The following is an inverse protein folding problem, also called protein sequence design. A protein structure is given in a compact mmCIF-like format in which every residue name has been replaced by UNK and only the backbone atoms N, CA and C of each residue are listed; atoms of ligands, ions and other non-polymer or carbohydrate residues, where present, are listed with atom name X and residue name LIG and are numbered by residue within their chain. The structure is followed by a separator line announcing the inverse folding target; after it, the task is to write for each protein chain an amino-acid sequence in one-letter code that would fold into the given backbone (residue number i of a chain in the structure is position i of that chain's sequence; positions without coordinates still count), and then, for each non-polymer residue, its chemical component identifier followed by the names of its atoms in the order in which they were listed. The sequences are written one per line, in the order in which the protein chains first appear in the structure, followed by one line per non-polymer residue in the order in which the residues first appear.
data_IF_261764308514
#
_entry.id   IF_261764308514
#
_cell.length_a   1.000
_cell.length_b   1.000
_cell.length_c   1.000
_cell.angle_alpha   90.00
_cell.angle_beta   90.00
_cell.angle_gamma   90.00
#
_symmetry.space_group_name_H-M   'P 1'
#
loop_
_entity.id
_entity.type
_entity.pdbx_description
1 polymer ?
#
# COMPACT_ATOMS: atom_id res chain seq x y z
N UNK A 1 9.07 36.03 -20.10
CA UNK A 1 9.68 35.03 -19.75
C UNK A 1 9.77 34.72 -21.52
N UNK A 2 11.30 34.35 -22.09
CA UNK A 2 11.64 34.05 -23.43
C UNK A 2 11.40 33.01 -23.90
N UNK A 3 10.61 32.50 -24.95
CA UNK A 3 10.18 31.42 -25.43
C UNK A 3 11.21 30.28 -25.43
N UNK A 4 12.49 30.39 -24.87
CA UNK A 4 13.71 29.43 -24.95
C UNK A 4 13.93 28.95 -23.23
N UNK A 5 13.26 29.94 -22.54
CA UNK A 5 13.66 30.05 -20.84
C UNK A 5 12.21 28.71 -20.47
N UNK A 6 10.84 29.01 -21.61
CA UNK A 6 9.77 27.99 -21.83
C UNK A 6 10.35 26.43 -22.16
N UNK A 7 10.96 26.52 -22.55
CA UNK A 7 11.08 25.26 -23.91
C UNK A 7 12.31 24.77 -22.59
N UNK A 8 12.89 25.49 -22.11
CA UNK A 8 14.20 24.46 -20.94
C UNK A 8 13.29 23.60 -19.87
N UNK A 9 12.37 24.98 -19.71
CA UNK A 9 11.23 24.63 -18.15
C UNK A 9 10.33 22.78 -17.99
N UNK A 10 10.04 23.10 -19.62
CA UNK A 10 9.09 21.92 -19.99
C UNK A 10 10.17 20.71 -20.12
N UNK A 11 11.31 20.83 -20.53
CA UNK A 11 12.51 19.82 -21.59
C UNK A 11 12.40 19.65 -19.13
N UNK A 12 12.70 20.43 -18.27
CA UNK A 12 13.17 19.62 -17.25
C UNK A 12 11.95 19.26 -16.46
N UNK A 13 10.57 19.71 -16.64
CA UNK A 13 9.75 18.96 -15.64
C UNK A 13 9.56 17.61 -16.16
N UNK A 14 9.85 17.52 -17.45
CA UNK A 14 9.22 15.76 -18.36
C UNK A 14 10.59 14.83 -17.91
N UNK A 15 11.92 15.90 -17.78
CA UNK A 15 12.37 14.77 -17.14
C UNK A 15 13.01 14.22 -15.33
N UNK A 16 12.54 15.46 -14.88
CA UNK A 16 11.96 14.97 -13.22
C UNK A 16 10.74 13.75 -13.52
N UNK A 17 9.82 14.06 -14.20
CA UNK A 17 8.55 12.87 -14.28
C UNK A 17 9.32 11.90 -14.58
N UNK A 18 9.74 11.49 -15.55
CA UNK A 18 10.54 10.54 -16.17
C UNK A 18 11.47 9.92 -15.27
N UNK A 19 12.70 10.26 -14.36
CA UNK A 19 13.37 10.10 -13.52
C UNK A 19 12.51 9.33 -11.91
N UNK A 20 11.35 10.49 -11.48
CA UNK A 20 10.93 9.81 -10.56
C UNK A 20 10.31 8.47 -10.88
N UNK A 21 9.47 8.36 -12.00
CA UNK A 21 8.94 6.48 -12.86
C UNK A 21 9.78 5.84 -12.52
N UNK A 22 10.81 6.12 -13.07
CA UNK A 22 12.28 5.10 -12.73
C UNK A 22 12.41 4.67 -11.92
N UNK A 23 12.49 5.70 -10.69
CA UNK A 23 12.58 5.54 -9.39
C UNK A 23 11.33 4.41 -8.24
N UNK A 24 10.27 4.88 -8.71
CA UNK A 24 9.10 3.89 -8.57
C UNK A 24 9.37 2.10 -8.78
N UNK A 25 9.08 2.66 -10.36
CA UNK A 25 9.53 0.85 -10.73
C UNK A 25 10.82 0.34 -9.80
N UNK A 26 11.59 1.03 -9.43
CA UNK A 26 12.78 0.31 -9.18
C UNK A 26 12.72 -0.17 -7.67
N UNK A 27 11.54 0.64 -6.78
CA UNK A 27 11.45 0.73 -5.55
C UNK A 27 10.58 -0.90 -5.35
N UNK A 28 9.45 -0.97 -6.37
CA UNK A 28 8.49 -1.87 -5.99
C UNK A 28 8.83 -3.17 -7.02
N UNK A 29 10.20 -3.34 -7.66
CA UNK A 29 11.17 -4.37 -7.87
C UNK A 29 11.39 -4.54 -6.38
N UNK A 30 12.05 -3.98 -5.93
CA UNK A 30 13.04 -3.82 -4.67
C UNK A 30 11.90 -4.44 -3.79
N UNK A 31 10.63 -3.73 -3.72
CA UNK A 31 9.39 -4.34 -2.54
C UNK A 31 9.02 -5.47 -2.65
N UNK A 32 9.20 -6.66 -3.97
CA UNK A 32 8.39 -7.32 -4.23
C UNK A 32 9.49 -8.68 -4.41
N UNK A 33 10.77 -8.07 -4.62
CA UNK A 33 11.97 -9.04 -4.14
C UNK A 33 12.36 -9.36 -2.22
N UNK A 34 12.20 -8.37 -1.95
CA UNK A 34 12.25 -8.40 -0.69
C UNK A 34 11.08 -9.20 -0.29
N UNK A 35 9.63 -8.99 -0.52
CA UNK A 35 8.51 -9.39 0.25
C UNK A 35 8.64 -11.12 -0.30
N UNK A 36 9.13 -11.24 -1.43
CA UNK A 36 9.26 -12.94 -1.97
C UNK A 36 9.80 -13.42 -0.92
N UNK A 37 11.11 -12.92 -0.67
CA UNK A 37 12.49 -13.48 -0.04
C UNK A 37 11.81 -13.58 2.00
N UNK A 38 11.04 -12.97 1.88
CA UNK A 38 10.29 -13.15 3.43
C UNK A 38 9.26 -14.07 3.43
N UNK A 39 8.41 -13.96 2.20
CA UNK A 39 7.32 -15.18 1.56
C UNK A 39 8.14 -16.52 2.05
N UNK A 40 8.92 -16.79 1.18
CA UNK A 40 9.75 -18.16 1.13
C UNK A 40 10.74 -18.70 2.19
N UNK A 41 11.52 -17.78 2.94
CA UNK A 41 11.98 -17.91 4.19
C UNK A 41 11.24 -18.01 5.64
N UNK A 42 10.77 -16.94 5.78
CA UNK A 42 9.81 -16.33 7.06
C UNK A 42 8.62 -16.85 7.24
N UNK A 43 7.74 -17.03 6.57
CA UNK A 43 6.08 -17.25 6.11
C UNK A 43 5.96 -18.59 5.38
N UNK A 44 7.04 -19.41 5.24
CA UNK A 44 6.53 -20.67 4.30
C UNK A 44 5.54 -21.08 4.93
N UNK A 45 5.51 -21.52 6.43
CA UNK A 45 4.59 -22.58 7.17
C UNK A 45 3.33 -21.93 6.88
N UNK A 46 2.85 -20.33 7.18
CA UNK A 46 2.07 -19.56 7.51
C UNK A 46 0.92 -19.75 5.41
N UNK A 47 1.67 -19.16 4.56
CA UNK A 47 0.80 -19.27 2.97
C UNK A 47 1.75 -19.30 2.03
N UNK A 48 1.54 -19.83 0.99
CA UNK A 48 2.35 -19.49 0.13
C UNK A 48 1.84 -18.64 -1.05
N UNK A 49 2.80 -18.44 -1.98
CA UNK A 49 2.70 -18.19 -2.98
C UNK A 49 1.56 -18.89 -4.27
N UNK A 50 0.53 -18.42 -4.72
CA UNK A 50 0.05 -19.05 -5.27
C UNK A 50 -0.42 -18.22 -7.15
N UNK A 51 -0.08 -16.68 -6.83
CA UNK A 51 -0.03 -15.97 -8.04
C UNK A 51 1.07 -14.76 -7.61
N UNK A 52 1.67 -14.22 -9.34
CA UNK A 52 2.37 -13.69 -9.18
C UNK A 52 2.00 -11.82 -8.86
N UNK A 53 2.93 -11.27 -8.64
CA UNK A 53 2.76 -9.74 -9.01
C UNK A 53 2.55 -9.03 -9.92
N UNK A 54 2.56 -9.92 -11.45
CA UNK A 54 2.66 -9.67 -12.93
C UNK A 54 1.20 -9.49 -13.65
N UNK A 55 0.86 -10.90 -12.81
CA UNK A 55 -1.16 -11.17 -12.89
C UNK A 55 -1.83 -10.16 -12.33
N UNK A 56 -1.10 -9.59 -11.15
CA UNK A 56 -2.23 -8.28 -10.67
C UNK A 56 -1.47 -7.03 -10.37
N UNK A 57 -1.10 -6.76 -11.48
CA UNK A 57 -0.45 -5.32 -11.35
C UNK A 57 -1.41 -4.15 -11.79
N UNK A 58 -2.13 -2.42 -11.55
CA UNK A 58 -2.84 -2.01 -12.12
C UNK A 58 -1.96 -0.64 -11.56
N UNK A 59 -2.18 -0.22 -12.67
CA UNK A 59 -1.59 1.07 -12.94
C UNK A 59 -3.07 3.02 -12.95
N UNK A 60 -2.55 3.80 -12.79
CA UNK A 60 -3.52 4.68 -12.59
C UNK A 60 -2.89 5.81 -12.97
N UNK A 61 -3.77 6.45 -13.86
CA UNK A 61 -3.10 7.51 -14.86
C UNK A 61 -4.06 8.81 -14.50
N UNK A 62 -3.64 10.11 -14.70
CA UNK A 62 -4.48 11.23 -14.74
C UNK A 62 -5.46 11.20 -15.78
N UNK A 63 -6.51 12.31 -16.10
CA UNK A 63 -7.55 12.18 -17.28
C UNK A 63 -6.65 12.09 -18.11
N UNK A 64 -5.80 12.46 -18.35
CA UNK A 64 -5.43 12.97 -20.09
C UNK A 64 -4.30 11.68 -20.01
N UNK A 65 -4.29 10.69 -19.62
CA UNK A 65 -3.44 9.47 -20.08
C UNK A 65 -2.22 9.92 -20.13
N UNK A 66 -1.18 10.71 -19.30
CA UNK A 66 0.21 10.93 -19.88
C UNK A 66 0.63 11.31 -18.77
N UNK A 67 0.42 10.63 -17.11
CA UNK A 67 1.30 10.75 -16.02
C UNK A 67 0.51 9.33 -15.16
N UNK A 68 1.20 8.37 -14.80
CA UNK A 68 1.06 7.34 -14.08
C UNK A 68 1.03 7.96 -12.59
N UNK A 69 0.05 8.40 -11.89
CA UNK A 69 -0.34 8.66 -10.79
C UNK A 69 -0.57 7.86 -9.47
N UNK A 70 -0.88 6.68 -9.68
CA UNK A 70 -0.66 5.60 -9.16
C UNK A 70 -0.32 3.86 -9.46
N UNK A 71 0.44 3.59 -8.83
CA UNK A 71 0.47 1.69 -8.71
C UNK A 71 0.28 1.18 -7.87
N UNK A 72 -0.45 -0.32 -7.84
CA UNK A 72 -0.81 -1.13 -7.42
C UNK A 72 -0.26 -2.34 -7.98
N UNK A 73 0.28 -3.48 -6.82
CA UNK A 73 0.81 -4.93 -7.22
C UNK A 73 0.57 -5.75 -6.20
N UNK A 74 -0.21 -6.81 -5.97
CA UNK A 74 -0.62 -7.92 -5.33
C UNK A 74 0.19 -9.24 -5.23
N UNK A 75 0.25 -10.02 -4.34
CA UNK A 75 0.86 -11.25 -4.41
C UNK A 75 -0.43 -11.95 -3.78
N UNK A 76 -1.08 -12.94 -4.77
CA UNK A 76 -1.85 -14.10 -4.20
C UNK A 76 -1.29 -14.71 -3.15
N UNK A 77 -1.97 -15.18 -2.21
CA UNK A 77 -1.54 -15.94 -0.93
C UNK A 77 -2.57 -16.95 -1.07
N UNK A 78 -2.43 -18.52 -1.19
CA UNK A 78 -2.68 -19.66 -0.56
C UNK A 78 -2.84 -20.19 0.42
N UNK A 79 -4.20 -20.36 1.10
CA UNK A 79 -3.42 -21.27 2.28
C UNK A 79 -3.62 -23.01 2.18
N UNK A 80 -2.50 -23.35 2.51
CA UNK A 80 -2.53 -24.59 2.42
C UNK A 80 -3.98 -25.80 3.08
N UNK A 81 -4.56 -25.71 2.48
CA UNK A 81 -5.83 -27.23 2.86
C UNK A 81 -6.15 -27.94 1.97
N UNK A 82 -5.56 -29.18 2.48
CA UNK A 82 -5.80 -30.79 1.61
C UNK A 82 -4.96 -30.61 0.50
N UNK A 83 -3.58 -30.28 0.51
CA UNK A 83 -3.14 -30.69 -1.08
C UNK A 83 -3.64 -29.65 -1.99
N UNK A 84 -4.77 -28.76 -2.16
CA UNK A 84 -4.87 -27.63 -3.29
C UNK A 84 -4.79 -26.57 -2.35
N UNK A 85 -3.92 -25.61 -2.92
CA UNK A 85 -3.80 -24.09 -2.83
C UNK A 85 -4.55 -23.64 -3.56
N UNK A 86 -5.49 -22.79 -2.79
CA UNK A 86 -6.56 -21.57 -3.75
C UNK A 86 -6.55 -20.41 -3.17
N UNK A 87 -6.15 -19.43 -3.85
CA UNK A 87 -5.90 -18.00 -3.50
C UNK A 87 -7.13 -17.63 -2.23
N UNK A 88 -6.65 -17.18 -1.34
CA UNK A 88 -7.42 -16.82 0.14
C UNK A 88 -7.23 -15.41 0.34
N UNK A 89 -5.44 -14.67 0.17
CA UNK A 89 -5.77 -13.24 0.31
C UNK A 89 -4.70 -12.61 -0.65
N UNK A 90 -4.47 -11.86 -0.87
CA UNK A 90 -3.55 -10.90 -1.52
C UNK A 90 -2.94 -9.81 -0.40
N UNK A 91 -1.45 -10.06 -0.63
CA UNK A 91 -0.65 -8.88 0.03
C UNK A 91 -0.48 -8.01 -1.16
N UNK A 92 -1.11 -6.53 -0.76
CA UNK A 92 -1.28 -5.73 -1.75
C UNK A 92 0.44 -4.75 -1.33
N UNK A 93 0.69 -3.72 -2.19
CA UNK A 93 1.15 -2.85 -2.29
C UNK A 93 0.43 -1.69 -3.43
N UNK A 94 0.16 -0.38 -2.48
CA UNK A 94 -0.64 0.63 -3.34
C UNK A 94 0.76 1.35 -3.26
N UNK A 95 0.68 1.76 -4.55
CA UNK A 95 1.54 3.47 -4.30
C UNK A 95 0.61 4.76 -5.03
N UNK A 96 0.95 6.15 -4.25
CA UNK A 96 -0.18 7.05 -4.45
C UNK A 96 0.47 8.18 -4.74
N UNK A 97 0.81 8.48 -5.79
CA UNK A 97 1.91 9.61 -6.20
C UNK A 97 0.44 11.06 -6.26
N UNK A 98 -0.07 11.03 -7.02
CA UNK A 98 -1.73 12.04 -6.63
C UNK A 98 -2.74 11.68 -6.87
N UNK A 99 -3.85 12.30 -6.20
CA UNK A 99 -5.19 12.11 -6.09
C UNK A 99 -5.78 11.14 -5.14
N UNK A 100 -6.77 10.34 -5.51
CA UNK A 100 -7.41 10.30 -4.01
C UNK A 100 -7.12 8.80 -3.13
N UNK A 101 -5.68 8.07 -4.21
CA UNK A 101 -4.93 7.35 -3.05
C UNK A 101 -4.60 7.89 -2.12
N UNK A 102 -4.27 9.60 -1.93
CA UNK A 102 -3.44 10.00 -0.85
C UNK A 102 -3.86 11.92 -0.33
N UNK A 103 -5.38 11.90 -1.11
CA UNK A 103 -6.22 13.31 -0.51
C UNK A 103 -7.06 13.20 -1.20
N UNK A 104 -8.28 14.17 -0.75
CA UNK A 104 -9.69 13.99 -0.88
C UNK A 104 -10.30 15.67 -0.75
N UNK A 105 -11.36 16.18 -1.14
CA UNK A 105 -11.94 17.59 -0.97
C UNK A 105 -11.58 18.26 0.42
N UNK A 106 -11.72 16.72 1.24
CA UNK A 106 -11.51 17.61 2.77
C UNK A 106 -10.48 17.30 3.27
N UNK A 107 -9.35 16.00 3.14
CA UNK A 107 -7.94 15.69 3.73
C UNK A 107 -7.08 16.34 2.23
N UNK A 108 -6.27 17.09 2.99
CA UNK A 108 -5.27 17.94 2.19
C UNK A 108 -3.83 17.31 2.31
N UNK A 109 -3.29 16.05 1.61
CA UNK A 109 -2.29 16.06 1.68
C UNK A 109 -1.81 15.78 0.23
N UNK A 110 -0.10 16.20 0.14
CA UNK A 110 0.07 17.00 -0.57
C UNK A 110 1.59 15.28 -0.68
N UNK A 111 1.83 14.68 0.26
CA UNK A 111 2.92 13.76 -0.01
C UNK A 111 2.50 12.08 -0.32
N UNK A 112 3.55 11.76 -1.55
CA UNK A 112 3.38 10.42 -2.16
C UNK A 112 2.90 9.45 -0.62
N UNK A 113 2.04 8.25 -1.26
CA UNK A 113 1.88 7.27 0.46
C UNK A 113 1.95 6.23 -0.43
N UNK A 114 2.62 4.86 0.73
CA UNK A 114 2.82 3.59 0.22
C UNK A 114 1.70 3.03 1.04
N UNK A 115 0.82 2.40 0.46
CA UNK A 115 0.02 1.62 1.59
C UNK A 115 0.07 -0.25 1.14
N UNK A 116 0.32 -0.74 2.22
CA UNK A 116 0.57 -1.85 2.62
C UNK A 116 -0.44 -2.95 3.31
N UNK A 117 -0.94 -3.21 2.25
CA UNK A 117 -2.45 -3.93 2.70
C UNK A 117 -2.44 -5.86 2.39
N UNK A 118 -3.71 -6.54 3.00
CA UNK A 118 -3.67 -8.45 3.10
C UNK A 118 -5.63 -7.85 2.98
N UNK A 119 -5.84 -7.81 1.36
CA UNK A 119 -7.28 -8.21 1.67
C UNK A 119 -7.36 -9.33 0.89
N UNK A 120 -8.95 -9.44 0.45
CA UNK A 120 -9.66 -10.90 0.15
C UNK A 120 -9.83 -10.76 -1.56
N UNK A 121 -8.84 -10.06 -2.26
CA UNK A 121 -9.17 -9.29 -3.71
C UNK A 121 -7.62 -8.49 -3.67
N UNK A 122 -6.77 -8.77 -5.47
CA UNK A 122 -6.01 -8.01 -5.21
C UNK A 122 -6.49 -6.29 -5.45
N UNK A 123 -5.73 -5.27 -5.18
CA UNK A 123 -5.70 -4.45 -5.56
C UNK A 123 -5.76 -3.66 -6.69
N UNK A 124 -6.91 -2.81 -7.11
CA UNK A 124 -7.38 -2.59 -8.39
C UNK A 124 -7.86 -1.19 -8.42
N UNK A 125 -7.36 0.00 -9.09
CA UNK A 125 -7.88 0.98 -8.96
C UNK A 125 -8.84 1.91 -9.83
N UNK A 126 -9.43 0.18 -10.78
CA UNK A 126 -10.34 1.07 -11.52
C UNK A 126 -12.13 0.06 -10.82
N UNK A 127 -12.12 -0.56 -10.56
CA UNK A 127 -13.27 -1.06 -9.48
C UNK A 127 -13.26 -0.78 -7.65
N UNK A 128 -12.20 0.79 -7.90
CA UNK A 128 -12.34 1.44 -6.33
C UNK A 128 -12.27 0.27 -5.26
N UNK A 129 -11.28 -0.76 -5.89
CA UNK A 129 -10.60 -1.31 -5.07
C UNK A 129 -9.09 -0.75 -4.24
N UNK A 130 -9.21 0.25 -3.96
CA UNK A 130 -7.74 0.52 -3.39
C UNK A 130 -8.18 1.87 -2.09
N UNK A 131 -6.94 2.19 -1.26
CA UNK A 131 -6.92 2.93 0.23
C UNK A 131 -6.84 4.07 0.05
N UNK A 132 -7.88 4.63 -0.20
CA UNK A 132 -8.06 6.51 0.09
C UNK A 132 -8.16 6.48 1.97
N UNK A 133 -7.93 8.31 2.04
CA UNK A 133 -8.30 8.87 3.32
C UNK A 133 -9.72 8.60 3.44
N UNK A 134 -10.98 8.83 1.88
CA UNK A 134 -12.12 8.54 1.84
C UNK A 134 -11.93 7.19 1.83
N UNK A 135 -12.74 6.17 2.76
CA UNK A 135 -12.84 5.03 2.53
C UNK A 135 -13.81 4.67 1.71
N UNK A 136 -14.54 3.76 0.88
CA UNK A 136 -15.52 3.36 0.56
C UNK A 136 -16.10 2.40 0.92
N UNK A 137 -17.06 2.22 1.59
CA UNK A 137 -17.57 1.13 3.07
C UNK A 137 -17.70 -0.03 2.02
N UNK A 138 -17.13 -1.07 1.88
CA UNK A 138 -17.25 -2.15 0.62
C UNK A 138 -17.91 -3.42 1.18
N UNK A 139 -18.05 -3.31 2.65
CA UNK A 139 -19.29 -4.23 2.83
C UNK A 139 -19.09 -3.56 4.58
N UNK A 140 -20.71 -2.71 4.55
CA UNK A 140 -20.92 -2.04 6.01
C UNK A 140 -19.66 -1.29 6.75
N UNK A 141 -20.16 0.40 6.31
CA UNK A 141 -19.46 1.33 7.16
C UNK A 141 -19.20 1.17 8.64
N UNK A 142 -19.83 0.13 9.42
CA UNK A 142 -20.17 0.23 10.91
C UNK A 142 -18.64 -1.01 11.37
N UNK A 143 -17.96 -1.52 10.47
CA UNK A 143 -16.71 -2.72 10.59
C UNK A 143 -15.64 -2.31 10.80
N UNK A 144 -15.03 -0.97 9.96
CA UNK A 144 -14.09 -0.45 10.03
C UNK A 144 -13.11 -0.21 11.56
N UNK A 145 -12.27 -0.65 12.32
CA UNK A 145 -11.62 -0.20 13.19
C UNK A 145 -10.24 0.19 13.05
N UNK A 146 -9.99 1.31 13.45
CA UNK A 146 -8.62 2.34 13.63
C UNK A 146 -7.81 1.91 14.80
N UNK A 147 -6.56 1.04 14.70
CA UNK A 147 -5.83 0.86 15.65
C UNK A 147 -4.62 1.69 15.61
N UNK A 148 -4.40 2.33 17.03
CA UNK A 148 -4.04 2.59 17.19
C UNK A 148 -3.32 4.42 16.42
N UNK A 149 -4.22 4.64 15.36
CA UNK A 149 -4.16 5.45 14.34
C UNK A 149 -3.76 5.66 13.07
N UNK A 150 -3.20 3.68 13.37
CA UNK A 150 -1.86 3.35 12.15
C UNK A 150 -2.70 2.65 11.00
N UNK A 151 -3.88 1.46 11.64
CA UNK A 151 -3.21 -0.09 11.13
C UNK A 151 -5.17 0.08 10.91
N UNK A 152 -6.05 0.27 9.47
CA UNK A 152 -7.22 -0.34 9.63
C UNK A 152 -7.41 -1.45 9.60
N UNK A 153 -8.55 -2.33 10.04
CA UNK A 153 -8.90 -3.49 10.19
C UNK A 153 -10.38 -3.54 9.87
N UNK A 154 -10.91 -4.32 8.57
CA UNK A 154 -12.49 -4.37 8.02
C UNK A 154 -12.64 -5.89 8.82
N UNK A 155 -12.04 -6.53 9.44
CA UNK A 155 -12.65 -7.77 9.85
C UNK A 155 -12.53 -8.16 11.18
N UNK A 156 -12.61 -7.14 12.06
CA UNK A 156 -12.10 -7.34 13.39
C UNK A 156 -12.58 -8.61 14.15
N UNK A 157 -13.65 -9.06 13.66
CA UNK A 157 -14.15 -10.54 14.16
C UNK A 157 -12.99 -12.30 14.26
N UNK A 158 -12.49 -11.60 12.83
CA UNK A 158 -10.84 -12.79 12.63
C UNK A 158 -10.57 -12.37 14.15
N UNK A 159 -9.80 -13.79 14.52
CA UNK A 159 -8.65 -13.55 15.64
C UNK A 159 -7.37 -13.88 15.22
N UNK A 160 -7.11 -13.88 13.98
CA UNK A 160 -5.90 -14.06 13.26
C UNK A 160 -5.52 -13.06 12.29
N UNK A 161 -4.62 -12.28 12.18
CA UNK A 161 -3.92 -11.33 10.96
C UNK A 161 -3.98 -11.77 9.67
N UNK A 162 -3.28 -12.80 9.25
CA UNK A 162 -3.74 -13.79 7.98
C UNK A 162 -4.87 -13.74 7.55
N UNK A 163 -6.08 -13.97 8.19
CA UNK A 163 -7.11 -14.05 8.14
C UNK A 163 -7.89 -12.81 7.89
N UNK A 164 -7.61 -11.77 8.70
CA UNK A 164 -8.18 -10.42 8.38
C UNK A 164 -7.68 -9.44 7.34
N UNK A 165 -8.36 -8.63 7.10
CA UNK A 165 -8.40 -7.59 5.76
C UNK A 165 -8.13 -6.28 6.54
N UNK A 166 -6.52 -5.53 6.15
CA UNK A 166 -5.86 -4.47 6.93
C UNK A 166 -5.32 -4.01 6.17
N UNK A 167 -4.92 -3.07 6.24
CA UNK A 167 -3.89 -1.96 5.61
C UNK A 167 -3.58 -1.18 6.49
N UNK A 168 -2.10 -0.66 6.26
CA UNK A 168 -1.05 0.53 7.26
C UNK A 168 -0.75 1.06 6.00
N UNK A 169 0.08 2.65 6.14
CA UNK A 169 0.60 3.14 5.21
C UNK A 169 1.61 3.94 5.58
N UNK A 170 2.56 4.24 4.63
CA UNK A 170 3.83 5.22 4.80
C UNK A 170 3.76 5.87 3.82
N UNK A 171 4.30 7.20 4.73
CA UNK A 171 4.87 8.35 3.93
C UNK A 171 5.55 7.65 2.79
N UNK A 172 5.78 7.68 1.36
CA UNK A 172 6.50 7.17 0.21
C UNK A 172 8.42 7.64 0.35
N UNK A 173 8.52 8.78 0.68
CA UNK A 173 9.58 9.54 0.66
C UNK A 173 10.30 9.32 2.40
N UNK A 174 9.75 8.27 2.98
CA UNK A 174 10.57 7.14 4.45
C UNK A 174 11.29 6.19 3.63
N UNK A 175 10.85 5.91 2.56
CA UNK A 175 11.55 4.25 2.06
C UNK A 175 13.10 4.89 1.14
N UNK A 176 13.90 5.13 1.81
CA UNK A 176 15.07 5.46 1.16
C UNK A 176 16.17 4.68 0.59
N UNK A 177 16.52 2.91 1.40
CA UNK A 177 17.06 2.64 1.36
C UNK A 177 16.30 0.76 1.85
N UNK A 178 16.87 -0.10 0.60
CA UNK A 178 16.69 -1.87 0.95
C UNK A 178 16.31 -1.68 2.77
N UNK A 179 17.30 -1.35 4.05
CA UNK A 179 16.98 -1.78 4.92
C UNK A 179 15.77 -0.81 5.48
N UNK A 180 15.09 0.36 4.66
CA UNK A 180 13.80 0.84 5.12
C UNK A 180 12.86 -0.64 4.76
N UNK A 181 12.99 -0.56 3.36
CA UNK A 181 11.76 -1.65 2.87
C UNK A 181 11.44 -2.97 3.92
N UNK A 182 13.02 -3.45 4.47
CA UNK A 182 13.22 -4.38 5.38
C UNK A 182 11.97 -4.47 6.60
N UNK A 183 12.89 -2.92 7.00
CA UNK A 183 12.24 -2.55 8.73
C UNK A 183 10.56 -2.28 8.47
N UNK A 184 10.37 -1.21 7.75
CA UNK A 184 9.21 -0.21 7.24
C UNK A 184 7.94 -1.85 6.43
N UNK A 185 8.25 -1.96 5.81
CA UNK A 185 7.46 -2.94 5.20
C UNK A 185 7.58 -4.71 5.75
N UNK A 186 8.94 -5.33 5.31
CA UNK A 186 8.85 -6.67 5.52
C UNK A 186 8.71 -7.36 6.69
N UNK A 187 9.57 -6.55 7.68
CA UNK A 187 9.37 -7.13 9.01
C UNK A 187 7.95 -7.09 9.42
N UNK A 188 7.13 -6.11 10.00
CA UNK A 188 5.55 -5.44 10.01
C UNK A 188 4.73 -7.27 9.53
N UNK A 189 5.16 -6.79 8.06
CA UNK A 189 4.38 -7.61 7.59
C UNK A 189 4.32 -9.42 7.97
N UNK A 190 6.03 -9.65 8.04
CA UNK A 190 6.01 -11.01 8.60
C UNK A 190 5.75 -10.81 10.09
N UNK A 191 5.31 -9.94 10.96
CA UNK A 191 5.26 -10.40 12.34
C UNK A 191 3.21 -10.18 12.78
N UNK A 192 2.87 -9.43 11.62
CA UNK A 192 1.75 -9.82 11.45
C UNK A 192 1.09 -10.91 11.22
N UNK A 193 1.51 -11.24 10.22
CA UNK A 193 1.13 -12.44 8.98
C UNK A 193 1.10 -13.71 10.63
N UNK A 194 2.50 -13.78 11.04
CA UNK A 194 2.07 -14.63 12.26
C UNK A 194 1.95 -14.19 13.73
N UNK A 195 0.73 -13.47 13.53
CA UNK A 195 -0.43 -12.88 14.33
C UNK A 195 -0.17 -12.29 15.07
N UNK A 196 1.04 -11.87 15.43
CA UNK A 196 1.34 -10.42 16.07
C UNK A 196 0.35 -9.67 16.32
N UNK A 197 0.16 -8.69 17.49
CA UNK A 197 -0.16 -7.12 17.37
C UNK A 197 0.32 -6.18 16.80
N UNK A 198 -0.22 -5.54 16.55
CA UNK A 198 0.34 -4.33 15.53
C UNK A 198 1.52 -3.73 16.36
N UNK A 199 1.59 -3.56 17.74
CA UNK A 199 2.60 -2.80 18.94
C UNK A 199 3.97 -4.01 18.32
N UNK A 200 3.38 -5.22 18.78
CA UNK A 200 4.47 -6.36 18.72
C UNK A 200 5.40 -5.74 17.20
N UNK A 201 4.25 -6.27 16.33
CA UNK A 201 4.84 -6.05 14.74
C UNK A 201 6.11 -4.55 14.60
N UNK A 202 5.83 -3.68 15.77
CA UNK A 202 6.19 -2.34 16.12
C UNK A 202 5.92 -1.22 15.06
N UNK A 203 4.82 -1.21 14.48
CA UNK A 203 3.82 -0.15 13.78
C UNK A 203 4.06 0.83 14.05
N UNK A 204 3.77 0.92 15.46
CA UNK A 204 3.41 2.06 16.17
C UNK A 204 4.78 3.21 16.06
N UNK A 205 5.99 2.30 16.01
CA UNK A 205 7.57 2.80 16.10
C UNK A 205 8.29 3.35 14.91
N UNK A 206 7.26 2.68 13.70
CA UNK A 206 7.91 2.60 12.05
C UNK A 206 8.20 4.49 11.91
N UNK A 207 9.28 5.19 11.91
CA UNK A 207 9.62 6.34 11.03
C UNK A 207 8.78 6.18 9.81
N UNK A 208 7.93 7.34 9.60
CA UNK A 208 6.92 7.47 8.21
C UNK A 208 5.61 6.57 8.42
N UNK A 209 5.65 6.29 8.84
CA UNK A 209 3.96 5.55 8.88
C UNK A 209 3.13 6.84 9.30
N UNK A 210 1.81 6.49 8.04
CA UNK A 210 1.24 7.39 8.70
C UNK A 210 -0.37 7.41 9.29
N UNK A 211 -0.16 8.51 10.11
CA UNK A 211 -1.43 8.47 11.35
C UNK A 211 -2.83 9.31 11.06
N UNK A 212 -3.58 8.33 11.07
CA UNK A 212 -4.88 8.87 10.91
C UNK A 212 -6.14 9.32 11.82
N UNK A 213 -6.68 10.28 11.58
CA UNK A 213 -7.57 10.89 12.77
C UNK A 213 -9.02 10.51 11.91
N UNK A 214 -10.40 10.27 12.56
CA UNK A 214 -11.49 9.76 11.66
C UNK A 214 -11.61 11.30 11.83
N UNK A 215 -12.46 11.87 10.56
CA UNK A 215 -13.07 13.35 10.77
C UNK A 215 -14.30 13.04 10.37
N UNK A 216 -14.82 11.87 9.59
CA UNK A 216 -16.44 11.35 9.62
C UNK A 216 -16.42 9.99 9.60
N UNK A 217 -17.59 9.42 9.00
CA UNK A 217 -17.93 8.02 8.46
C UNK A 217 -17.01 7.50 7.27
N UNK A 218 -15.94 7.03 7.88
CA UNK A 218 -15.30 6.81 6.96
C UNK A 218 -14.06 7.86 6.08
N UNK A 219 -14.17 8.84 6.48
CA UNK A 219 -13.06 9.57 6.17
C UNK A 219 -11.81 10.19 7.21
N UNK A 220 -10.97 9.82 6.85
CA UNK A 220 -9.96 9.60 7.74
C UNK A 220 -8.72 10.58 7.25
N UNK A 221 -8.69 11.66 7.83
CA UNK A 221 -6.91 12.71 7.90
C UNK A 221 -5.99 12.26 8.46
N UNK A 222 -5.03 12.69 7.62
CA UNK A 222 -3.67 12.54 7.60
C UNK A 222 -2.83 13.59 8.56
N UNK A 223 -2.63 12.92 9.57
CA UNK A 223 -1.79 13.65 10.64
C UNK A 223 -0.43 13.92 10.61
N UNK A 224 0.06 15.04 10.12
CA UNK A 224 1.33 15.32 9.68
C UNK A 224 2.61 15.51 10.89
N UNK A 225 2.40 14.71 11.87
CA UNK A 225 2.84 14.82 13.62
C UNK A 225 4.16 14.49 13.49
#
# INVERSE_FOLDING_TARGET
MSQKNIGISIHQSVKMIEQAGREIDSLSKLIQLEIDNAMSSKLSTVCKIVESWNENLSELYDELEFVCTGYAFSLGLGQIKKGRSTTARWLGVQISLAGDGMCSEIVENEQPLVHINLWNHPVYFDEELYMGPKIKPVMSPDSIVLINNILFDWTPEKALWQDKEWTYSLFLTSLNTIDDIRKKIVQPVTELMKSASPEQAKLTEIEGVVRYIKIDENQYDISNM
#
